data_IF_780751494292
#
_entry.id   IF_780751494292
#
_cell.length_a   1.000
_cell.length_b   1.000
_cell.length_c   1.000
_cell.angle_alpha   90.00
_cell.angle_beta   90.00
_cell.angle_gamma   90.00
#
_symmetry.space_group_name_H-M   'P 1'
#
loop_
_entity.id
_entity.type
_entity.pdbx_description
1 polymer ?
#
# COMPACT_ATOMS: atom_id res chain seq x y z
N UNK A 1 -32.22 41.03 -17.32
CA UNK A 1 -32.32 40.45 -18.03
C UNK A 1 -30.21 40.23 -18.85
N UNK A 2 -29.93 41.58 -18.91
CA UNK A 2 -28.96 41.63 -19.04
C UNK A 2 -27.54 41.08 -18.88
N UNK A 3 -27.81 40.98 -17.32
CA UNK A 3 -26.88 39.89 -16.35
C UNK A 3 -26.82 38.15 -16.40
N UNK A 4 -28.61 37.92 -17.13
CA UNK A 4 -28.23 36.36 -16.81
C UNK A 4 -28.15 36.23 -18.35
N UNK A 5 -28.26 37.16 -19.48
CA UNK A 5 -27.42 36.56 -21.17
C UNK A 5 -25.72 36.55 -20.60
N UNK A 6 -25.30 37.52 -19.75
CA UNK A 6 -24.50 37.39 -19.88
C UNK A 6 -23.90 36.02 -18.95
N UNK A 7 -24.11 35.46 -17.86
CA UNK A 7 -24.00 34.33 -17.20
C UNK A 7 -23.95 33.17 -18.32
N UNK A 8 -24.73 33.13 -19.10
CA UNK A 8 -25.13 32.34 -19.96
C UNK A 8 -24.48 32.27 -21.04
N UNK A 9 -23.69 33.16 -21.75
CA UNK A 9 -23.00 33.34 -22.77
C UNK A 9 -21.66 33.19 -21.78
N UNK A 10 -21.26 33.43 -20.56
CA UNK A 10 -20.14 32.80 -19.88
C UNK A 10 -20.01 30.95 -19.57
N UNK A 11 -21.24 30.57 -19.70
CA UNK A 11 -21.55 29.24 -19.43
C UNK A 11 -21.08 28.58 -20.74
N UNK A 12 -21.22 28.90 -21.93
CA UNK A 12 -21.21 28.53 -23.62
C UNK A 12 -19.83 28.24 -24.12
N UNK A 13 -18.69 28.78 -22.99
CA UNK A 13 -17.09 29.13 -23.48
C UNK A 13 -16.46 27.47 -22.75
N UNK A 14 -17.01 26.74 -22.08
CA UNK A 14 -16.54 25.54 -21.84
C UNK A 14 -16.16 24.55 -23.00
N UNK A 15 -15.22 24.90 -23.95
CA UNK A 15 -14.73 23.72 -24.38
C UNK A 15 -13.42 22.96 -23.73
N UNK A 16 -14.46 21.30 -23.57
CA UNK A 16 -13.41 20.26 -22.98
C UNK A 16 -12.24 20.35 -24.27
N UNK A 17 -10.89 21.17 -23.76
CA UNK A 17 -9.95 20.52 -24.29
C UNK A 17 -10.11 18.89 -24.65
N UNK A 18 -9.97 18.80 -25.62
CA UNK A 18 -9.69 16.86 -25.41
C UNK A 18 -7.94 16.43 -25.70
N UNK A 19 -7.38 17.05 -24.79
CA UNK A 19 -5.78 16.87 -25.11
C UNK A 19 -5.88 15.10 -25.10
N UNK A 20 -6.30 14.44 -26.28
CA UNK A 20 -6.20 13.05 -26.42
C UNK A 20 -4.87 12.95 -27.41
N UNK A 21 -4.06 12.29 -27.09
CA UNK A 21 -2.77 11.49 -27.98
C UNK A 21 -3.19 11.35 -29.27
N UNK A 22 -2.39 11.88 -30.27
CA UNK A 22 -3.09 11.37 -31.76
C UNK A 22 -3.02 10.24 -31.71
N UNK A 23 -3.86 9.47 -32.09
CA UNK A 23 -3.77 8.02 -32.64
C UNK A 23 -3.44 8.09 -33.52
N UNK A 24 -2.35 8.34 -34.45
CA UNK A 24 -1.56 8.25 -35.49
C UNK A 24 -0.67 7.80 -35.61
N UNK A 25 0.20 7.33 -36.70
CA UNK A 25 1.72 6.64 -36.58
C UNK A 25 2.11 7.28 -38.08
N UNK A 26 3.38 7.47 -37.30
CA UNK A 26 4.68 8.48 -38.89
C UNK A 26 4.98 6.99 -39.37
N UNK A 27 4.66 6.99 -40.93
CA UNK A 27 5.36 5.49 -41.78
C UNK A 27 5.98 6.52 -42.57
N UNK A 28 7.37 6.02 -43.15
CA UNK A 28 7.81 6.49 -44.27
C UNK A 28 8.32 5.36 -44.96
N UNK A 29 8.59 5.18 -46.41
CA UNK A 29 8.90 4.30 -47.34
C UNK A 29 9.53 4.74 -48.18
N UNK A 30 10.80 3.64 -49.44
CA UNK A 30 10.74 4.04 -50.33
C UNK A 30 10.28 3.27 -51.16
N UNK A 31 9.73 3.62 -52.56
CA UNK A 31 9.18 2.36 -53.52
C UNK A 31 10.34 2.57 -54.41
N UNK A 32 10.55 1.37 -54.43
CA UNK A 32 11.37 0.47 -55.94
C UNK A 32 10.85 -0.35 -56.96
N UNK A 33 11.02 -0.13 -57.84
CA UNK A 33 10.80 -1.30 -58.74
C UNK A 33 11.27 -2.39 -58.54
N UNK A 34 10.84 -3.68 -59.15
CA UNK A 34 11.77 -5.19 -59.29
C UNK A 34 13.16 -5.13 -59.63
N UNK A 35 14.23 -4.43 -60.60
CA UNK A 35 14.81 -4.09 -60.61
C UNK A 35 16.12 -3.35 -59.13
N UNK A 36 15.24 -2.78 -58.22
CA UNK A 36 15.41 -2.00 -57.35
C UNK A 36 15.98 -0.46 -57.63
N UNK A 37 15.27 0.11 -58.85
CA UNK A 37 15.36 1.53 -59.10
C UNK A 37 13.77 1.78 -58.24
N UNK A 38 14.37 3.01 -57.75
CA UNK A 38 13.59 4.45 -57.29
C UNK A 38 12.32 4.51 -58.22
N UNK A 39 10.83 4.44 -57.84
CA UNK A 39 9.52 4.73 -58.42
C UNK A 39 9.36 6.06 -58.28
N UNK A 40 10.02 7.35 -59.11
CA UNK A 40 10.46 8.72 -58.79
C UNK A 40 9.15 9.38 -59.51
N UNK A 41 8.92 10.12 -58.57
CA UNK A 41 8.07 11.37 -59.09
C UNK A 41 6.15 10.50 -59.60
N UNK A 42 6.00 9.76 -59.05
CA UNK A 42 4.58 8.92 -59.41
C UNK A 42 4.23 8.65 -58.08
N UNK A 43 2.51 8.92 -58.86
CA UNK A 43 1.23 8.75 -57.82
C UNK A 43 1.44 7.33 -57.72
N UNK A 44 1.68 6.70 -56.38
CA UNK A 44 1.28 4.93 -56.29
C UNK A 44 0.29 5.08 -55.16
N UNK A 45 -0.09 4.32 -55.25
CA UNK A 45 -1.30 3.75 -54.61
C UNK A 45 -1.09 2.92 -53.37
N UNK A 46 -0.69 3.11 -52.34
CA UNK A 46 -0.36 1.72 -50.65
C UNK A 46 -1.35 1.85 -50.11
N UNK A 47 -1.13 0.27 -49.26
CA UNK A 47 -2.01 -0.25 -48.43
C UNK A 47 -1.44 -0.40 -47.24
N UNK A 48 -1.51 -0.25 -46.11
CA UNK A 48 -1.26 -0.54 -45.08
C UNK A 48 -1.66 -1.02 -44.27
N UNK A 49 -1.61 -2.59 -43.59
CA UNK A 49 -2.23 -2.88 -42.58
C UNK A 49 -1.56 -3.00 -41.22
N UNK A 50 -2.03 -3.02 -40.32
CA UNK A 50 -1.45 -3.47 -38.64
C UNK A 50 -2.00 -5.22 -38.89
N UNK A 51 -1.17 -5.47 -38.64
CA UNK A 51 -1.27 -7.50 -38.56
C UNK A 51 -1.08 -7.79 -36.84
N UNK A 52 -1.34 -8.91 -35.88
CA UNK A 52 -1.30 -9.45 -35.26
C UNK A 52 0.05 -10.78 -35.19
N UNK A 53 -0.06 -11.04 -36.29
CA UNK A 53 1.38 -11.87 -36.48
C UNK A 53 2.11 -11.82 -37.90
N UNK A 54 3.19 -11.85 -38.18
CA UNK A 54 3.59 -11.72 -39.55
C UNK A 54 3.28 -12.79 -39.93
N UNK A 55 3.11 -13.94 -39.76
CA UNK A 55 2.41 -15.21 -40.73
C UNK A 55 1.17 -15.37 -40.41
N UNK A 56 0.03 -14.89 -41.77
CA UNK A 56 -0.95 -15.12 -41.30
C UNK A 56 -1.85 -14.53 -40.18
N UNK A 57 -1.33 -13.42 -39.78
CA UNK A 57 -1.86 -12.18 -38.58
C UNK A 57 -3.11 -11.97 -39.21
N UNK A 58 -4.25 -11.54 -38.28
CA UNK A 58 -6.01 -10.90 -38.46
C UNK A 58 -5.51 -9.43 -38.79
N UNK A 59 -6.50 -9.03 -39.71
CA UNK A 59 -6.08 -7.56 -39.97
C UNK A 59 -6.74 -6.86 -38.91
N UNK A 60 -6.35 -6.44 -37.70
CA UNK A 60 -6.98 -5.05 -36.87
C UNK A 60 -7.05 -3.83 -37.53
N UNK A 61 -6.27 -3.69 -38.36
CA UNK A 61 -6.37 -2.09 -39.00
C UNK A 61 -6.21 -2.11 -40.64
N UNK A 62 -7.23 -1.67 -41.54
CA UNK A 62 -5.94 -1.59 -42.77
C UNK A 62 -6.72 0.12 -43.15
N UNK A 63 -5.67 0.58 -43.89
CA UNK A 63 -6.24 1.84 -45.07
C UNK A 63 -5.05 2.07 -46.15
N UNK A 64 -5.99 2.82 -46.97
CA UNK A 64 -5.51 2.93 -48.50
C UNK A 64 -5.20 4.19 -48.38
N UNK A 65 -3.52 5.02 -49.00
CA UNK A 65 -3.35 5.87 -49.52
C UNK A 65 -2.61 5.70 -50.71
N UNK A 66 -3.10 7.03 -51.14
CA UNK A 66 -2.48 7.44 -52.53
C UNK A 66 -1.72 8.41 -52.43
N UNK A 67 -0.67 8.25 -52.97
CA UNK A 67 0.96 9.41 -52.60
C UNK A 67 1.83 9.66 -53.75
N UNK A 68 2.15 10.38 -53.71
CA UNK A 68 3.32 10.71 -54.71
C UNK A 68 4.91 10.68 -54.14
N UNK A 69 5.35 10.21 -54.85
CA UNK A 69 6.63 9.73 -54.42
C UNK A 69 8.24 10.88 -54.93
N UNK A 70 8.59 11.57 -54.43
CA UNK A 70 9.98 11.90 -54.40
C UNK A 70 11.09 11.56 -55.55
N UNK A 71 12.08 12.52 -55.88
CA UNK A 71 13.35 11.21 -56.65
C UNK A 71 13.78 10.49 -56.20
N UNK A 72 13.54 10.17 -54.92
CA UNK A 72 14.36 8.63 -54.43
C UNK A 72 13.27 7.79 -54.34
N UNK A 73 12.02 7.91 -54.72
CA UNK A 73 11.06 6.97 -54.48
C UNK A 73 10.26 7.12 -52.75
N UNK A 74 10.87 8.06 -52.36
CA UNK A 74 10.31 8.47 -50.82
C UNK A 74 8.65 8.71 -51.00
N UNK A 75 8.22 8.51 -49.95
CA UNK A 75 6.74 8.50 -49.41
C UNK A 75 6.74 9.01 -47.85
N UNK A 76 5.60 9.62 -47.49
CA UNK A 76 5.44 10.23 -46.27
C UNK A 76 3.81 9.33 -45.82
N UNK A 77 3.66 9.25 -45.24
CA UNK A 77 1.99 8.88 -44.55
C UNK A 77 1.90 9.09 -43.02
N UNK A 78 0.64 9.29 -42.81
CA UNK A 78 0.55 9.68 -40.90
C UNK A 78 -0.44 8.43 -40.96
N UNK A 79 -0.39 7.07 -40.45
CA UNK A 79 -1.83 5.93 -40.24
C UNK A 79 -2.33 6.69 -39.79
N UNK A 80 -3.51 6.72 -39.96
CA UNK A 80 -5.10 7.00 -39.18
C UNK A 80 -5.51 7.95 -39.33
N UNK A 81 -4.89 9.13 -40.14
CA UNK A 81 -5.09 10.40 -40.50
C UNK A 81 -6.30 10.75 -41.22
N UNK A 82 -6.91 11.22 -41.03
CA UNK A 82 -8.21 11.79 -42.50
C UNK A 82 -7.35 11.64 -44.16
N UNK A 83 -8.38 10.95 -45.00
CA UNK A 83 -7.83 10.82 -46.10
C UNK A 83 -7.22 9.65 -46.81
N UNK A 84 -7.55 8.96 -46.10
CA UNK A 84 -7.76 7.33 -46.32
C UNK A 84 -8.99 7.06 -47.00
N UNK A 85 -8.41 5.67 -48.13
CA UNK A 85 -10.01 4.84 -48.42
C UNK A 85 -9.81 3.46 -48.43
N UNK A 86 -10.73 2.52 -48.37
CA UNK A 86 -10.57 1.44 -48.12
C UNK A 86 -10.40 0.79 -46.05
N UNK A 87 -11.42 1.91 -45.60
CA UNK A 87 -11.08 1.48 -43.88
C UNK A 87 -11.48 0.19 -43.69
N UNK A 88 -10.57 -0.52 -43.07
CA UNK A 88 -11.34 -1.77 -41.73
C UNK A 88 -10.48 -1.26 -40.59
N UNK A 89 -11.14 -1.04 -39.61
CA UNK A 89 -11.18 -0.71 -38.19
C UNK A 89 -10.90 0.66 -37.70
N UNK A 90 -10.14 0.90 -36.71
CA UNK A 90 -9.78 2.00 -36.63
C UNK A 90 -8.39 2.07 -35.83
N UNK A 91 -7.21 2.68 -35.73
CA UNK A 91 -5.74 2.68 -35.18
C UNK A 91 -6.54 2.83 -33.68
N UNK A 92 -7.37 3.19 -33.02
CA UNK A 92 -8.09 3.17 -31.51
C UNK A 92 -8.25 1.87 -31.00
N UNK A 93 -9.17 1.39 -31.79
CA UNK A 93 -9.66 -0.12 -31.48
C UNK A 93 -8.51 -1.01 -31.30
N UNK A 94 -7.80 -0.76 -31.78
CA UNK A 94 -6.02 -2.15 -32.23
C UNK A 94 -5.82 -2.39 -30.51
N UNK A 95 -5.95 -3.72 -30.68
CA UNK A 95 -5.33 -3.77 -29.04
C UNK A 95 -3.69 -3.78 -28.67
N UNK A 96 -3.17 -2.81 -28.41
CA UNK A 96 -1.97 -2.51 -28.33
C UNK A 96 -1.30 -3.53 -27.04
N UNK A 97 -2.22 -3.80 -26.48
CA UNK A 97 -1.55 -4.07 -24.87
C UNK A 97 -1.22 -5.68 -25.12
N UNK A 98 -1.59 -6.76 -26.05
CA UNK A 98 -1.42 -8.02 -26.07
C UNK A 98 -0.47 -8.20 -27.52
N UNK A 99 0.55 -9.00 -27.87
CA UNK A 99 1.14 -9.95 -28.76
C UNK A 99 2.23 -8.68 -29.27
N UNK A 100 2.92 -9.37 -30.12
CA UNK A 100 3.30 -8.34 -31.18
C UNK A 100 2.97 -7.60 -31.88
N UNK A 101 3.05 -6.60 -32.89
CA UNK A 101 1.73 -5.81 -33.86
C UNK A 101 3.16 -5.73 -34.72
N UNK A 102 2.64 -5.98 -35.93
CA UNK A 102 3.41 -5.55 -37.74
C UNK A 102 2.01 -4.45 -38.78
N UNK A 103 3.19 -3.75 -39.68
CA UNK A 103 2.72 -2.99 -40.60
C UNK A 103 3.20 -4.34 -41.28
N UNK A 104 2.44 -4.31 -42.52
CA UNK A 104 1.46 -4.82 -43.81
C UNK A 104 1.93 -3.90 -45.12
N UNK A 105 2.96 -3.83 -45.98
CA UNK A 105 2.61 -2.77 -46.80
C UNK A 105 2.72 -3.32 -48.07
N UNK A 106 1.56 -3.00 -48.81
CA UNK A 106 1.38 -3.58 -50.14
C UNK A 106 1.36 -2.41 -50.66
N UNK A 107 1.96 -2.67 -52.24
CA UNK A 107 2.08 -1.26 -52.88
C UNK A 107 1.33 -1.68 -53.99
N UNK A 108 0.39 -0.89 -54.83
CA UNK A 108 0.50 -0.72 -57.01
C UNK A 108 1.11 0.53 -56.91
N UNK A 109 2.17 0.77 -57.86
CA UNK A 109 3.02 1.81 -58.39
C UNK A 109 2.36 2.04 -59.64
N UNK A 110 0.95 1.75 -60.21
CA UNK A 110 -0.39 2.78 -61.22
C UNK A 110 -0.60 3.29 -60.54
N UNK A 111 -0.63 3.34 -59.63
CA UNK A 111 -1.69 4.01 -58.26
C UNK A 111 -3.32 3.45 -58.91
N UNK A 112 -3.48 2.14 -59.40
CA UNK A 112 -5.05 1.80 -58.99
C UNK A 112 -4.85 0.82 -57.93
N UNK A 113 -5.85 -0.51 -57.62
CA UNK A 113 -6.18 -1.62 -57.08
C UNK A 113 -5.29 -2.80 -56.98
N UNK A 114 -4.11 -2.85 -57.62
CA UNK A 114 -3.64 -3.94 -58.22
C UNK A 114 -2.09 -3.87 -56.99
N UNK A 115 -2.92 -4.81 -55.82
CA UNK A 115 -1.72 -4.12 -54.82
C UNK A 115 -0.64 -5.47 -54.54
N UNK A 116 0.33 -5.32 -55.36
CA UNK A 116 1.61 -6.36 -54.72
C UNK A 116 2.00 -6.04 -53.29
N UNK A 117 2.85 -7.31 -52.30
CA UNK A 117 3.50 -7.11 -51.32
C UNK A 117 5.04 -6.54 -51.20
N UNK A 118 4.76 -5.60 -50.67
CA UNK A 118 6.21 -4.52 -50.53
C UNK A 118 7.22 -5.62 -49.26
N UNK A 119 6.38 -5.70 -47.99
CA UNK A 119 7.27 -6.23 -46.83
C UNK A 119 6.11 -6.30 -45.64
N UNK A 120 6.52 -6.87 -44.26
CA UNK A 120 6.02 -6.78 -43.10
C UNK A 120 6.96 -6.79 -42.28
N UNK A 121 6.96 -5.87 -41.64
CA UNK A 121 7.59 -5.23 -40.35
C UNK A 121 7.26 -4.70 -38.98
N UNK A 122 7.50 -5.32 -38.02
CA UNK A 122 7.30 -5.87 -36.51
C UNK A 122 7.35 -4.31 -36.24
N UNK A 123 6.39 -3.04 -35.81
CA UNK A 123 5.82 -2.27 -34.90
C UNK A 123 7.12 -2.52 -33.36
N UNK A 124 8.06 -1.89 -33.11
CA UNK A 124 8.79 -1.28 -32.00
C UNK A 124 8.15 -0.26 -31.17
N UNK A 125 8.18 0.14 -29.59
CA UNK A 125 8.03 0.87 -29.01
C UNK A 125 8.01 2.17 -29.84
N UNK A 126 7.30 3.26 -29.72
CA UNK A 126 8.25 4.39 -29.79
C UNK A 126 8.60 5.45 -28.61
N UNK A 127 9.26 6.18 -28.65
CA UNK A 127 9.50 6.81 -27.62
C UNK A 127 8.54 7.76 -26.58
N UNK A 128 7.22 7.92 -27.25
CA UNK A 128 5.86 8.46 -26.78
C UNK A 128 5.22 7.13 -25.79
N UNK A 129 5.21 5.97 -26.07
CA UNK A 129 4.49 4.65 -25.99
C UNK A 129 5.83 4.49 -24.50
N UNK A 130 7.08 4.45 -24.63
CA UNK A 130 7.61 4.02 -23.75
C UNK A 130 7.91 5.05 -22.41
N UNK A 131 7.55 6.15 -22.45
CA UNK A 131 6.67 7.07 -21.27
C UNK A 131 5.02 7.60 -20.71
N UNK A 132 4.43 6.42 -21.72
CA UNK A 132 2.81 6.44 -21.87
C UNK A 132 2.96 6.36 -19.99
N UNK A 133 1.57 6.75 -19.74
CA UNK A 133 1.29 6.15 -18.24
C UNK A 133 0.12 4.83 -18.90
N UNK A 134 -0.02 4.18 -17.75
CA UNK A 134 -0.32 2.50 -17.86
C UNK A 134 -2.02 2.73 -18.07
N UNK A 135 -2.20 2.51 -19.09
CA UNK A 135 -4.13 2.69 -18.86
C UNK A 135 -5.09 0.91 -19.40
N UNK A 136 -6.23 1.14 -19.13
CA UNK A 136 -6.79 -0.54 -18.56
C UNK A 136 -6.65 -0.80 -17.07
N UNK A 137 -7.21 -1.86 -17.21
CA UNK A 137 -7.19 -2.47 -15.81
C UNK A 137 -6.18 -2.65 -14.97
N UNK A 138 -6.23 -2.32 -13.85
CA UNK A 138 -4.71 -2.72 -13.06
C UNK A 138 -5.25 -4.23 -12.42
N UNK A 139 -4.25 -4.77 -11.92
CA UNK A 139 -3.84 -6.18 -11.43
C UNK A 139 -3.61 -6.45 -10.89
N UNK A 140 -3.36 -7.97 -10.25
CA UNK A 140 -2.42 -7.59 -8.80
C UNK A 140 -3.64 -7.29 -7.35
N UNK A 141 -2.56 -7.15 -6.52
CA UNK A 141 -2.92 -6.17 -5.12
C UNK A 141 -3.83 -5.08 -5.95
N UNK A 142 -4.31 -4.49 -7.05
CA UNK A 142 -4.81 -3.18 -7.33
C UNK A 142 -6.13 -3.37 -7.89
N UNK A 143 -7.26 -2.72 -7.66
CA UNK A 143 -8.53 -3.13 -8.25
C UNK A 143 -8.77 -1.53 -9.25
N UNK A 144 -9.93 -1.60 -10.22
CA UNK A 144 -10.36 -0.44 -11.25
C UNK A 144 -9.40 -0.13 -12.26
N UNK A 145 -9.29 0.79 -12.98
CA UNK A 145 -8.58 1.20 -13.98
C UNK A 145 -7.65 2.05 -13.39
N UNK A 146 -6.48 2.28 -14.53
CA UNK A 146 -4.98 3.43 -14.81
C UNK A 146 -5.84 4.40 -15.02
N UNK A 147 -5.12 5.68 -14.85
CA UNK A 147 -4.25 5.57 -13.59
C UNK A 147 -4.26 5.81 -12.48
N UNK A 148 -5.06 5.85 -12.02
CA UNK A 148 -5.60 5.65 -10.62
C UNK A 148 -6.13 4.61 -10.10
N UNK A 149 -5.94 3.76 -10.02
CA UNK A 149 -6.38 2.41 -9.43
C UNK A 149 -6.34 2.57 -8.26
N UNK A 150 -7.03 1.45 -7.29
CA UNK A 150 -6.88 1.66 -5.96
C UNK A 150 -6.75 0.36 -5.42
N UNK A 151 -6.49 0.35 -4.04
CA UNK A 151 -6.11 -1.08 -3.25
C UNK A 151 -7.33 -1.80 -3.18
N UNK A 152 -7.11 -3.47 -4.14
CA UNK A 152 -8.40 -4.34 -3.84
C UNK A 152 -8.47 -4.75 -2.31
N UNK A 153 -10.68 -5.33 -2.27
CA UNK A 153 -10.50 -5.54 -1.14
C UNK A 153 -9.54 -6.46 -0.38
N UNK A 154 -9.69 -6.88 0.81
CA UNK A 154 -8.63 -8.08 1.34
C UNK A 154 -7.25 -8.40 0.67
N UNK A 155 -6.66 -7.33 -0.17
CA UNK A 155 -5.18 -7.62 -1.26
C UNK A 155 -4.20 -7.33 0.30
N UNK A 156 -3.81 -6.70 1.20
CA UNK A 156 -2.96 -6.48 1.79
C UNK A 156 -3.20 -7.73 3.02
N UNK A 157 -2.46 -8.52 3.33
CA UNK A 157 -2.21 -9.95 3.56
C UNK A 157 -0.99 -9.40 4.91
N UNK A 158 -0.62 -10.30 5.62
CA UNK A 158 -0.02 -10.22 6.90
C UNK A 158 1.47 -10.21 6.47
N UNK A 159 1.74 -11.71 5.58
CA UNK A 159 2.83 -11.42 5.05
C UNK A 159 3.28 -10.16 4.20
N UNK A 160 2.49 -9.30 3.68
CA UNK A 160 2.56 -8.01 2.67
C UNK A 160 3.42 -6.90 3.69
N UNK A 161 2.69 -7.48 5.04
CA UNK A 161 2.93 -6.09 6.23
C UNK A 161 4.80 -6.49 6.47
N UNK A 162 5.26 -6.16 6.03
CA UNK A 162 6.96 -6.12 7.30
C UNK A 162 6.52 -5.81 8.71
N UNK A 163 7.40 -6.73 9.56
CA UNK A 163 7.65 -6.25 11.27
C UNK A 163 7.77 -4.79 11.27
N UNK A 164 6.93 -4.49 12.54
CA UNK A 164 7.47 -3.14 12.79
C UNK A 164 6.34 -1.78 11.80
N UNK A 165 6.25 -2.21 10.19
CA UNK A 165 5.87 -1.43 9.29
C UNK A 165 4.12 -0.73 9.85
N UNK A 166 3.51 -1.25 11.13
CA UNK A 166 2.08 -0.87 11.28
C UNK A 166 2.47 -0.04 12.40
N UNK A 167 2.83 0.99 13.03
CA UNK A 167 2.97 1.87 14.16
C UNK A 167 1.84 2.35 14.80
N UNK A 168 2.48 2.92 15.73
CA UNK A 168 0.88 3.43 16.81
C UNK A 168 0.39 4.98 15.99
N UNK A 169 1.77 5.88 15.60
CA UNK A 169 0.85 6.76 14.57
C UNK A 169 -0.01 6.65 13.39
N UNK A 170 0.08 5.09 13.00
CA UNK A 170 -0.92 4.28 11.90
C UNK A 170 -2.03 3.79 12.46
N UNK A 171 -2.41 3.33 13.78
CA UNK A 171 -3.52 2.76 14.62
C UNK A 171 -4.31 4.31 15.19
N UNK A 172 -5.84 3.81 14.62
CA UNK A 172 -6.68 4.93 15.49
C UNK A 172 -6.59 4.93 16.79
N UNK A 173 -6.90 6.47 17.47
CA UNK A 173 -6.48 6.78 18.64
C UNK A 173 -7.56 6.09 19.65
N UNK A 174 -8.76 5.25 18.90
CA UNK A 174 -9.33 4.30 20.03
C UNK A 174 -8.82 3.12 20.21
N UNK A 175 -8.17 2.69 19.09
CA UNK A 175 -6.84 1.23 19.54
C UNK A 175 -6.44 1.63 20.49
N UNK A 176 -5.64 2.84 20.40
CA UNK A 176 -4.16 3.10 20.90
C UNK A 176 -4.88 3.34 22.51
N UNK A 177 -6.13 4.05 22.85
CA UNK A 177 -6.65 3.85 23.91
C UNK A 177 -7.00 2.44 24.41
N UNK A 178 -7.37 1.55 23.94
CA UNK A 178 -7.54 0.45 24.49
C UNK A 178 -6.51 -0.43 24.58
N UNK A 179 -5.52 -0.11 23.72
CA UNK A 179 -4.17 -0.86 24.22
C UNK A 179 -3.87 -0.40 25.73
N UNK A 180 -3.72 0.89 25.52
CA UNK A 180 -3.20 1.82 27.34
C UNK A 180 -4.27 1.38 28.73
N UNK A 181 -5.45 0.77 28.07
CA UNK A 181 -6.49 0.35 28.99
C UNK A 181 -6.04 -1.01 29.55
N UNK A 182 -5.67 -2.16 28.47
CA UNK A 182 -5.48 -3.55 28.89
C UNK A 182 -4.06 -3.68 29.98
N UNK A 183 -2.98 -2.73 30.03
CA UNK A 183 -2.11 -3.11 30.86
C UNK A 183 -2.04 -1.74 31.61
N UNK A 184 -3.51 -0.92 32.05
CA UNK A 184 -2.74 0.06 33.11
C UNK A 184 -2.27 -0.12 34.28
N UNK A 185 -1.77 0.89 34.70
CA UNK A 185 -1.03 0.82 35.95
C UNK A 185 -2.17 0.34 37.24
N UNK A 186 -3.08 0.70 36.78
CA UNK A 186 -3.96 0.48 38.31
C UNK A 186 -4.52 -1.24 38.23
N UNK A 187 -4.41 -1.67 37.00
CA UNK A 187 -4.13 -3.59 36.98
C UNK A 187 -3.39 -3.88 37.64
N UNK A 188 -1.79 -3.58 37.38
CA UNK A 188 -0.88 -4.05 38.39
C UNK A 188 -0.80 -4.10 40.01
N UNK A 189 -1.51 -2.41 40.10
CA UNK A 189 -1.44 -2.08 41.17
C UNK A 189 -2.61 -2.87 42.50
N UNK A 190 -3.68 -3.15 41.54
CA UNK A 190 -4.51 -4.22 41.78
C UNK A 190 -4.37 -5.37 42.43
N UNK A 191 -3.33 -5.79 41.73
CA UNK A 191 -3.00 -7.47 41.27
C UNK A 191 -2.04 -7.36 42.93
N UNK A 192 -1.11 -6.42 42.94
CA UNK A 192 0.01 -6.19 44.13
C UNK A 192 -1.14 -6.03 45.25
N UNK A 193 -1.87 -5.24 45.40
CA UNK A 193 -2.56 -4.88 46.76
C UNK A 193 -3.07 -5.94 47.77
N UNK A 194 -3.58 -7.31 46.84
CA UNK A 194 -3.73 -8.64 47.42
C UNK A 194 -2.72 -9.29 48.39
N UNK A 195 -1.45 -8.92 47.89
CA UNK A 195 -0.26 -9.00 48.31
C UNK A 195 0.12 -8.34 49.33
N UNK A 196 0.17 -6.92 49.07
CA UNK A 196 1.12 -6.02 49.52
C UNK A 196 0.41 -5.16 50.93
N UNK A 197 -0.69 -5.28 51.20
CA UNK A 197 -1.81 -4.52 52.21
C UNK A 197 -0.37 -4.68 53.68
N UNK A 198 -0.37 -3.95 53.90
CA UNK A 198 0.42 -3.62 55.33
C UNK A 198 -0.28 -3.76 56.68
N UNK A 199 -1.38 -3.86 56.02
CA UNK A 199 -3.01 -4.58 57.28
C UNK A 199 -2.72 -5.93 57.11
N UNK A 200 -2.92 -6.33 55.82
CA UNK A 200 -2.35 -8.22 56.25
C UNK A 200 -1.06 -8.72 56.60
N UNK A 201 -0.19 -7.93 56.81
CA UNK A 201 0.63 -8.24 57.34
C UNK A 201 0.86 -7.68 58.84
N UNK A 202 0.64 -6.49 59.23
CA UNK A 202 0.19 -6.20 60.62
C UNK A 202 -0.82 -7.19 60.80
N UNK A 203 -1.56 -7.62 60.19
CA UNK A 203 -2.49 -8.53 60.99
C UNK A 203 -2.17 -10.03 61.47
N UNK A 204 -1.41 -10.49 60.20
CA UNK A 204 -0.69 -11.78 60.33
C UNK A 204 0.63 -11.53 61.62
N UNK A 205 1.12 -10.46 61.65
CA UNK A 205 1.80 -10.61 62.78
C UNK A 205 1.33 -10.09 64.28
N UNK A 206 0.07 -9.37 64.39
CA UNK A 206 -0.67 -9.41 65.63
C UNK A 206 -1.22 -10.29 65.93
N UNK A 207 -1.34 -11.64 64.92
CA UNK A 207 -2.45 -12.80 64.91
C UNK A 207 -1.47 -14.07 65.48
N UNK A 208 -0.27 -13.63 65.08
CA UNK A 208 1.10 -14.88 65.09
C UNK A 208 1.93 -14.72 66.51
N UNK A 209 1.60 -13.28 67.01
CA UNK A 209 2.34 -12.17 68.08
C UNK A 209 1.21 -12.14 69.14
N UNK A 210 1.03 -12.93 69.89
CA UNK A 210 -0.35 -12.85 70.89
C UNK A 210 0.73 -11.72 71.95
N UNK A 211 0.32 -10.39 72.06
CA UNK A 211 1.04 -9.67 72.95
C UNK A 211 0.54 -10.24 74.25
N UNK A 212 -1.05 -10.37 74.46
CA UNK A 212 -0.88 -11.37 75.89
C UNK A 212 -0.24 -12.81 75.81
N UNK A 213 -0.28 -13.59 74.84
CA UNK A 213 0.93 -14.71 75.43
C UNK A 213 2.21 -14.20 75.98
N UNK A 214 3.03 -13.22 75.16
CA UNK A 214 4.33 -12.53 75.34
C UNK A 214 3.80 -11.85 76.58
N UNK A 215 3.59 -11.63 77.11
CA UNK A 215 3.21 -10.40 78.26
C UNK A 215 3.32 -11.72 79.49
N UNK A 216 2.18 -12.95 79.09
CA UNK A 216 2.16 -13.65 80.09
C UNK A 216 3.35 -14.68 80.51
N UNK A 217 4.27 -15.27 79.07
CA UNK A 217 5.15 -15.83 79.01
C UNK A 217 6.48 -14.77 80.03
N UNK A 218 6.73 -13.41 79.66
CA UNK A 218 7.37 -12.80 80.77
C UNK A 218 6.99 -12.72 82.20
N UNK A 219 5.35 -12.63 82.37
CA UNK A 219 5.29 -12.16 83.81
C UNK A 219 5.58 -13.13 85.13
N UNK A 220 6.04 -14.40 84.91
CA UNK A 220 7.24 -15.33 85.43
C UNK A 220 8.64 -14.38 85.65
N UNK A 221 8.86 -14.01 84.95
CA UNK A 221 10.35 -13.27 85.17
C UNK A 221 10.37 -12.15 85.50
N UNK A 222 9.48 -11.02 86.09
CA UNK A 222 9.36 -10.28 86.42
C UNK A 222 9.69 -10.30 87.52
N UNK A 223 10.82 -10.25 87.81
CA UNK A 223 11.73 -10.39 89.21
C UNK A 223 11.60 -9.51 90.81
N UNK A 224 10.95 -8.46 90.02
CA UNK A 224 10.64 -7.85 91.95
C UNK A 224 9.44 -8.09 92.59
N UNK A 225 8.78 -8.82 91.53
CA UNK A 225 7.41 -9.49 92.41
C UNK A 225 8.12 -10.99 93.52
N UNK A 226 8.39 -12.01 92.41
CA UNK A 226 9.13 -13.42 93.36
C UNK A 226 9.89 -12.92 93.86
N UNK A 227 11.07 -11.90 94.27
CA UNK A 227 12.10 -11.93 95.00
C UNK A 227 12.15 -11.31 96.03
N UNK A 228 11.28 -10.26 96.74
CA UNK A 228 10.17 -10.05 98.25
C UNK A 228 9.50 -10.68 98.35
N UNK A 229 8.74 -11.46 98.04
CA UNK A 229 8.03 -12.65 98.44
C UNK A 229 9.46 -13.91 99.01
N UNK A 230 10.71 -14.08 98.27
CA UNK A 230 11.37 -14.95 98.43
C UNK A 230 12.38 -14.35 100.02
N UNK A 231 12.61 -13.10 100.06
CA UNK A 231 13.76 -12.45 101.12
C UNK A 231 12.54 -12.27 102.32
N UNK A 232 11.19 -12.10 102.03
CA UNK A 232 10.40 -12.29 103.19
C UNK A 232 10.25 -13.44 103.70
N UNK A 233 9.98 -14.78 103.04
CA UNK A 233 10.02 -15.71 103.51
C UNK A 233 11.62 -16.79 104.05
N UNK A 234 12.37 -16.00 103.92
CA UNK A 234 14.14 -16.72 103.87
C UNK A 234 14.27 -15.54 105.13
N UNK A 235 13.91 -14.38 104.90
CA UNK A 235 13.99 -13.83 106.29
C UNK A 235 13.01 -13.78 107.51
N UNK A 236 13.08 -15.40 108.04
CA UNK A 236 11.93 -15.19 108.86
C UNK A 236 12.53 -14.40 110.54
N UNK A 237 11.39 -13.08 110.52
CA UNK A 237 11.89 -12.34 111.54
C UNK A 237 12.30 -12.50 112.85
N UNK A 238 11.54 -14.49 113.37
CA UNK A 238 11.49 -15.03 113.99
C UNK A 238 13.24 -15.67 114.46
N UNK A 239 14.14 -16.01 113.26
CA UNK A 239 15.12 -16.35 113.45
C UNK A 239 16.67 -15.02 113.50
N UNK A 240 16.36 -14.08 113.03
CA UNK A 240 16.83 -12.65 113.37
C UNK A 240 16.64 -11.98 114.37
N UNK A 241 15.47 -12.36 115.30
CA UNK A 241 15.30 -11.76 116.46
C UNK A 241 16.11 -13.00 117.27
N UNK A 242 15.88 -14.62 117.20
CA UNK A 242 16.12 -15.24 118.00
C UNK A 242 18.38 -14.97 117.89
N UNK A 243 18.62 -15.12 116.39
CA UNK A 243 20.16 -14.97 116.59
C UNK A 243 20.70 -13.17 117.32
N UNK A 244 19.50 -12.44 117.46
CA UNK A 244 20.06 -11.02 118.57
C UNK A 244 19.70 -11.36 119.48
N UNK A 245 19.03 -12.22 120.08
CA UNK A 245 19.06 -12.46 121.46
C UNK A 245 20.28 -12.78 122.37
N UNK A 246 20.86 -13.37 121.69
CA UNK A 246 22.47 -14.00 122.55
C UNK A 246 23.26 -12.84 122.97
N UNK A 247 23.43 -11.54 122.07
CA UNK A 247 24.20 -10.68 122.17
C UNK A 247 23.21 -9.17 123.12
N UNK A 248 22.21 -9.31 123.35
CA UNK A 248 21.65 -8.59 124.34
C UNK A 248 21.71 -8.75 126.07
#
# INVERSE_FOLDING_TARGET
MKNILFTALMMSFFVIAKAQVPQQLNYQGIARNATGSPIAYQNITVRLSIIDSATNGQIAYRETRRVLTNYAGLFNIVIGSNGATDLIGSVESVNWSTGKKYIKLEIDPNGLNNFGLAGITQLQSVAYALSATPSGNAHGDLSGTYPAPTIANNAITSNKIADGSVGLVKLTDVVVSLINSKLNTSDTATMLSAYASKENLANVTAGKLNISDTADMLSPYAKTAGINNLVVNKLNISDTAAMLSTYA
#
